data_IF_961220922695
#
_entry.id   IF_961220922695
#
_cell.length_a   1.000
_cell.length_b   1.000
_cell.length_c   1.000
_cell.angle_alpha   90.00
_cell.angle_beta   90.00
_cell.angle_gamma   90.00
#
_symmetry.space_group_name_H-M   'P 1'
#
loop_
_entity.id
_entity.type
_entity.pdbx_description
1 polymer ?
#
# COMPACT_ATOMS: atom_id res chain seq x y z
N UNK A 1 16.57 52.52 -2.96
CA UNK A 1 15.86 52.73 -4.90
C UNK A 1 17.72 52.39 -5.31
N UNK A 2 17.43 51.77 -6.18
CA UNK A 2 18.65 51.35 -7.18
C UNK A 2 19.80 50.50 -6.29
N UNK A 3 19.67 49.09 -6.32
CA UNK A 3 20.83 48.53 -6.10
C UNK A 3 21.22 47.64 -7.05
N UNK A 4 21.95 47.25 -8.27
CA UNK A 4 22.81 46.74 -8.82
C UNK A 4 22.64 45.50 -8.93
N UNK A 5 22.19 44.74 -9.94
CA UNK A 5 22.03 43.91 -10.34
C UNK A 5 24.01 43.33 -11.15
N UNK A 6 24.54 44.46 -11.58
CA UNK A 6 26.06 44.90 -12.19
C UNK A 6 27.45 44.01 -11.01
N UNK A 7 27.03 43.81 -10.51
CA UNK A 7 28.07 42.93 -9.93
C UNK A 7 28.36 41.63 -9.47
N UNK A 8 27.17 40.88 -9.49
CA UNK A 8 27.11 39.35 -9.13
C UNK A 8 27.78 38.51 -10.17
N UNK A 9 28.33 38.74 -11.71
CA UNK A 9 28.03 38.22 -12.87
C UNK A 9 29.51 37.73 -13.36
N UNK A 10 30.20 38.77 -12.59
CA UNK A 10 31.92 38.16 -12.76
C UNK A 10 32.95 37.46 -11.97
N UNK A 11 32.24 36.27 -11.26
CA UNK A 11 32.46 34.61 -10.83
C UNK A 11 31.68 33.90 -11.91
N UNK A 12 30.89 33.86 -12.58
CA UNK A 12 31.03 32.71 -14.01
C UNK A 12 31.62 32.25 -14.88
N UNK A 13 33.10 31.92 -13.92
CA UNK A 13 33.78 31.62 -14.34
C UNK A 13 34.94 30.49 -13.44
N UNK A 14 33.92 29.15 -13.19
CA UNK A 14 34.92 28.09 -13.34
C UNK A 14 33.71 26.89 -12.31
N UNK A 15 32.76 26.03 -13.60
CA UNK A 15 32.34 25.24 -13.60
C UNK A 15 31.44 25.17 -12.32
N UNK A 16 30.05 24.98 -12.12
CA UNK A 16 28.80 24.40 -11.77
C UNK A 16 27.86 24.09 -13.40
N UNK A 17 27.56 22.45 -13.26
CA UNK A 17 26.92 22.24 -14.36
C UNK A 17 25.23 22.26 -13.97
N UNK A 18 24.71 23.48 -13.06
CA UNK A 18 23.49 23.42 -13.26
C UNK A 18 23.06 24.76 -12.36
N UNK A 19 22.39 25.89 -13.15
CA UNK A 19 22.18 26.39 -12.99
C UNK A 19 20.44 27.10 -13.03
N UNK A 20 19.58 26.34 -12.86
CA UNK A 20 18.26 27.19 -13.65
C UNK A 20 17.76 27.84 -13.05
N UNK A 21 17.47 29.09 -13.47
CA UNK A 21 17.07 29.79 -12.98
C UNK A 21 15.02 29.59 -13.24
N UNK A 22 14.14 29.79 -12.39
CA UNK A 22 12.86 29.55 -11.82
C UNK A 22 11.84 30.15 -13.06
N UNK A 23 10.68 29.87 -13.03
CA UNK A 23 9.75 29.57 -12.09
C UNK A 23 8.80 28.45 -11.55
N UNK A 24 9.45 27.83 -10.68
CA UNK A 24 9.02 27.19 -9.67
C UNK A 24 9.58 26.16 -8.83
N UNK A 25 9.28 26.67 -7.54
CA UNK A 25 10.17 26.68 -6.56
C UNK A 25 10.28 24.64 -5.73
N UNK A 26 11.16 23.89 -6.74
CA UNK A 26 11.19 22.77 -6.35
C UNK A 26 11.05 22.58 -5.15
N UNK A 27 11.70 23.21 -4.04
CA UNK A 27 11.62 23.85 -2.66
C UNK A 27 10.10 23.35 -1.86
N UNK A 28 9.26 24.09 -3.06
CA UNK A 28 7.26 23.99 -2.41
C UNK A 28 6.80 22.57 -3.25
N UNK A 29 6.94 22.13 -3.95
CA UNK A 29 7.18 20.99 -4.64
C UNK A 29 7.49 19.65 -3.84
N UNK A 30 8.57 19.62 -3.01
CA UNK A 30 9.23 18.99 -1.87
C UNK A 30 8.48 19.30 -0.84
N UNK A 31 8.31 20.23 -0.45
CA UNK A 31 7.55 20.78 1.18
C UNK A 31 6.34 20.10 0.60
N UNK A 32 5.49 20.09 -0.45
CA UNK A 32 4.06 19.81 -0.80
C UNK A 32 4.21 18.32 -0.38
N UNK A 33 5.14 17.39 -1.09
CA UNK A 33 5.09 16.15 -1.21
C UNK A 33 5.47 15.20 0.17
N UNK A 34 6.23 16.18 0.53
CA UNK A 34 6.97 15.83 2.22
C UNK A 34 5.69 16.33 3.53
N UNK A 35 4.80 17.32 3.57
CA UNK A 35 3.71 17.25 4.22
C UNK A 35 2.62 16.59 3.53
N UNK A 36 1.98 16.14 2.61
CA UNK A 36 1.54 15.07 2.26
C UNK A 36 2.23 13.48 2.69
N UNK A 37 3.42 13.40 2.27
CA UNK A 37 3.76 12.06 3.43
C UNK A 37 3.70 11.74 5.16
N UNK A 38 4.23 13.68 5.00
CA UNK A 38 4.01 13.53 7.20
C UNK A 38 2.56 13.76 7.69
N UNK A 39 1.48 14.08 6.57
CA UNK A 39 -0.02 13.94 6.74
C UNK A 39 -0.57 12.50 6.73
N UNK A 40 -0.09 11.81 6.31
CA UNK A 40 -0.23 10.39 6.32
C UNK A 40 0.31 9.70 7.49
N UNK A 41 1.67 9.82 7.79
CA UNK A 41 2.42 8.79 8.68
C UNK A 41 1.77 9.47 10.06
N UNK A 42 0.65 10.55 10.34
CA UNK A 42 0.79 11.20 11.88
C UNK A 42 -0.81 10.88 11.77
N UNK A 43 -1.52 10.14 11.31
CA UNK A 43 -3.42 9.88 11.40
C UNK A 43 -3.95 8.71 11.20
N UNK A 44 -3.24 7.86 10.22
CA UNK A 44 -3.96 6.48 9.97
C UNK A 44 -3.83 5.68 11.51
N UNK A 45 -4.17 4.97 12.08
CA UNK A 45 -4.45 4.51 12.69
C UNK A 45 -3.89 3.07 11.60
N UNK A 46 -2.51 2.57 11.86
CA UNK A 46 -2.40 1.52 11.22
C UNK A 46 -2.71 0.35 11.18
N UNK A 47 -3.92 0.39 12.05
CA UNK A 47 -4.73 -0.80 12.47
C UNK A 47 -6.18 -0.96 11.36
N UNK A 48 -6.50 -1.86 10.62
CA UNK A 48 -7.63 -2.72 10.25
C UNK A 48 -8.21 -3.53 10.44
N UNK A 49 -9.78 -2.99 10.83
CA UNK A 49 -10.30 -4.36 11.59
C UNK A 49 -11.88 -4.64 10.64
N UNK A 50 -11.52 -5.79 10.72
CA UNK A 50 -12.76 -6.77 9.92
C UNK A 50 -13.20 -8.03 10.49
N UNK A 51 -14.60 -8.15 11.10
CA UNK A 51 -15.31 -8.42 12.03
C UNK A 51 -14.33 -9.25 13.10
N UNK A 52 -13.73 -10.24 13.36
CA UNK A 52 -13.00 -10.60 14.52
C UNK A 52 -11.28 -10.61 13.88
N UNK A 53 -11.10 -9.76 13.08
CA UNK A 53 -9.61 -9.73 12.65
C UNK A 53 -9.08 -8.14 12.76
N UNK A 54 -7.86 -8.10 13.38
CA UNK A 54 -7.34 -6.59 13.41
C UNK A 54 -6.11 -7.07 12.92
N UNK A 55 -5.70 -6.05 11.66
CA UNK A 55 -4.41 -6.15 10.89
C UNK A 55 -3.79 -5.08 11.38
N UNK A 56 -2.53 -5.08 11.88
CA UNK A 56 -1.49 -4.20 12.18
C UNK A 56 -0.74 -3.61 11.11
N UNK A 57 -1.18 -3.40 10.17
CA UNK A 57 -0.19 -2.83 8.90
C UNK A 57 1.36 -1.95 9.09
N UNK A 58 1.55 -1.20 10.34
CA UNK A 58 3.04 -1.02 10.66
C UNK A 58 3.97 -2.28 11.30
N UNK A 59 3.00 -2.82 11.99
CA UNK A 59 4.20 -3.87 12.76
C UNK A 59 3.78 -5.15 11.41
N UNK A 60 3.32 -5.45 10.76
CA UNK A 60 2.98 -6.49 9.30
C UNK A 60 2.01 -7.69 10.31
N UNK A 61 1.61 -7.35 11.22
CA UNK A 61 0.85 -8.92 12.29
C UNK A 61 -0.97 -8.80 11.96
N UNK A 62 -1.77 -9.78 12.09
CA UNK A 62 -2.86 -10.05 12.02
C UNK A 62 -2.94 -10.81 13.30
N UNK A 63 -4.23 -10.34 14.16
CA UNK A 63 -4.81 -10.83 14.93
C UNK A 63 -6.23 -11.42 14.87
N UNK A 64 -6.72 -12.58 14.88
CA UNK A 64 -8.15 -13.16 15.26
C UNK A 64 -8.79 -13.15 16.35
N UNK A 65 -9.76 -12.41 17.32
CA UNK A 65 -10.22 -12.52 18.21
C UNK A 65 -9.09 -12.40 19.48
N UNK A 66 -8.33 -11.31 19.38
CA UNK A 66 -7.10 -10.92 20.11
C UNK A 66 -6.20 -11.75 19.80
N UNK A 67 -5.96 -12.87 19.39
CA UNK A 67 -4.86 -13.74 19.60
C UNK A 67 -3.87 -13.90 17.77
N UNK A 68 -2.82 -14.08 17.92
CA UNK A 68 -1.80 -13.36 16.92
C UNK A 68 -2.02 -14.38 15.59
N UNK A 69 -2.44 -14.58 14.55
CA UNK A 69 -2.90 -15.05 13.50
C UNK A 69 -1.43 -15.15 12.56
N UNK A 70 -0.87 -16.32 12.10
CA UNK A 70 0.25 -17.27 11.54
C UNK A 70 0.03 -16.79 10.61
N UNK A 71 0.73 -16.34 9.72
CA UNK A 71 0.44 -15.49 8.09
C UNK A 71 1.83 -15.70 7.62
N UNK A 72 1.90 -16.27 6.72
CA UNK A 72 3.43 -16.44 5.57
C UNK A 72 2.89 -15.06 5.02
N UNK A 73 4.80 -14.62 4.71
CA UNK A 73 4.63 -13.14 3.97
C UNK A 73 3.55 -12.82 2.94
N UNK A 74 3.47 -13.99 2.03
CA UNK A 74 2.40 -13.54 0.69
C UNK A 74 0.93 -13.79 1.28
N UNK A 75 0.70 -14.98 2.40
CA UNK A 75 -0.86 -14.57 2.98
C UNK A 75 -1.12 -13.20 3.53
N UNK A 76 -0.36 -12.54 4.14
CA UNK A 76 -0.21 -11.38 4.80
C UNK A 76 -0.38 -9.91 3.51
N UNK A 77 0.06 -10.06 2.77
CA UNK A 77 0.32 -9.34 1.49
C UNK A 77 -1.03 -9.18 0.71
N UNK A 78 -1.50 -10.60 0.26
CA UNK A 78 -2.57 -10.66 -0.37
C UNK A 78 -3.95 -10.25 1.01
N UNK A 79 -3.86 -10.62 1.93
CA UNK A 79 -4.66 -9.88 2.97
C UNK A 79 -4.89 -8.45 3.01
N UNK A 80 -3.92 -7.89 3.39
CA UNK A 80 -3.43 -6.64 3.57
C UNK A 80 -3.75 -6.02 2.01
N UNK A 81 -3.67 -6.43 1.03
CA UNK A 81 -4.11 -5.45 -0.19
C UNK A 81 -5.91 -5.45 -0.10
N UNK A 82 -6.38 -7.15 0.03
CA UNK A 82 -7.48 -6.79 -0.17
C UNK A 82 -8.29 -5.85 1.13
N UNK A 83 -7.96 -6.37 2.11
CA UNK A 83 -8.09 -5.22 3.32
C UNK A 83 -7.92 -3.58 2.71
N UNK A 84 -7.50 -3.33 2.28
CA UNK A 84 -7.04 -2.16 1.49
C UNK A 84 -8.25 -1.69 0.71
N UNK A 85 -8.60 -1.84 0.17
CA UNK A 85 -9.50 -2.60 -1.28
C UNK A 85 -11.13 -2.96 -0.64
N UNK A 86 -11.28 -3.00 0.76
CA UNK A 86 -12.17 -3.82 1.00
C UNK A 86 -13.51 -3.78 0.35
N UNK A 87 -14.68 -4.60 0.00
CA UNK A 87 -15.62 -4.23 -0.76
C UNK A 87 -15.67 -4.31 -2.64
N UNK A 88 -14.25 -3.92 -2.78
CA UNK A 88 -14.28 -3.73 -4.08
C UNK A 88 -13.66 -5.11 -4.60
N UNK A 89 -13.35 -5.65 -5.84
CA UNK A 89 -13.36 -6.98 -6.91
C UNK A 89 -11.67 -6.28 -6.93
N UNK A 90 -10.60 -7.38 -6.79
CA UNK A 90 -9.46 -7.31 -6.87
C UNK A 90 -9.57 -8.15 -7.85
N UNK A 91 -8.68 -8.21 -9.30
CA UNK A 91 -8.04 -9.24 -10.07
C UNK A 91 -7.46 -9.99 -9.77
N UNK A 92 -6.70 -11.42 -10.46
CA UNK A 92 -5.77 -11.74 -10.05
C UNK A 92 -4.19 -11.09 -10.33
N UNK A 93 -4.25 -11.00 -11.80
CA UNK A 93 -2.97 -9.87 -12.16
C UNK A 93 -2.87 -8.76 -11.31
N UNK A 94 -3.67 -8.19 -10.60
CA UNK A 94 -3.86 -7.13 -9.56
C UNK A 94 -2.89 -7.54 -8.53
N UNK A 95 -3.20 -9.04 -8.18
CA UNK A 95 -2.48 -10.00 -6.37
C UNK A 95 -1.29 -9.87 -7.31
N UNK A 96 -1.55 -10.53 -8.25
CA UNK A 96 0.14 -10.81 -8.87
C UNK A 96 1.05 -9.87 -8.70
N UNK A 97 0.56 -8.47 -9.28
CA UNK A 97 1.83 -7.34 -9.56
C UNK A 97 1.88 -6.84 -8.51
N UNK A 98 1.03 -6.97 -7.26
CA UNK A 98 1.37 -6.31 -5.72
C UNK A 98 2.18 -7.57 -5.05
N UNK A 99 2.12 -9.16 -5.17
CA UNK A 99 3.37 -9.65 -4.42
C UNK A 99 4.25 -10.20 -4.94
N UNK A 100 4.45 -9.78 -6.66
CA UNK A 100 5.99 -9.94 -7.14
C UNK A 100 6.49 -8.48 -7.18
N UNK A 101 7.49 -9.31 -6.83
CA UNK A 101 8.52 -8.35 -7.72
C UNK A 101 8.98 -8.46 -9.09
N UNK A 102 9.60 -7.12 -9.82
CA UNK A 102 9.47 -7.57 -11.30
C UNK A 102 10.40 -9.04 -11.78
N UNK A 103 10.57 -9.36 -11.61
CA UNK A 103 11.98 -10.80 -11.84
C UNK A 103 11.51 -12.51 -12.02
N UNK A 104 10.17 -12.18 -11.56
CA UNK A 104 9.65 -13.67 -11.03
C UNK A 104 8.24 -13.74 -12.52
N UNK A 105 8.25 -14.95 -12.95
CA UNK A 105 6.83 -15.24 -13.90
C UNK A 105 5.80 -15.82 -13.10
N UNK A 106 4.88 -15.19 -12.52
CA UNK A 106 3.92 -16.11 -11.70
C UNK A 106 3.60 -17.67 -12.34
N UNK A 107 3.54 -18.75 -11.55
CA UNK A 107 2.81 -20.15 -11.95
C UNK A 107 1.61 -19.72 -11.75
N UNK A 108 0.51 -19.84 -12.45
CA UNK A 108 -0.59 -19.49 -12.76
C UNK A 108 -1.43 -20.25 -11.74
N UNK A 109 -1.01 -21.02 -10.41
CA UNK A 109 -1.56 -21.32 -9.51
C UNK A 109 -1.59 -20.73 -8.23
N UNK A 110 -0.40 -19.77 -8.09
CA UNK A 110 0.12 -19.79 -6.38
C UNK A 110 -1.03 -18.48 -5.71
N UNK A 111 -1.56 -17.40 -6.94
CA UNK A 111 -2.79 -16.89 -5.81
C UNK A 111 -3.58 -17.70 -5.04
N UNK A 112 -4.31 -18.49 -6.69
CA UNK A 112 -5.49 -19.66 -6.01
C UNK A 112 -4.75 -20.30 -4.92
N UNK A 113 -3.82 -20.99 -4.61
CA UNK A 113 -3.38 -21.57 -3.60
C UNK A 113 -3.23 -20.90 -1.89
N UNK A 114 -2.71 -19.77 -2.22
CA UNK A 114 -2.44 -18.55 -1.17
C UNK A 114 -3.82 -18.49 -0.66
N UNK A 115 -4.72 -17.89 -1.54
CA UNK A 115 -5.82 -17.24 -1.13
C UNK A 115 -6.54 -18.73 -0.27
N UNK A 116 -6.45 -19.97 -0.51
CA UNK A 116 -7.31 -21.09 -0.18
C UNK A 116 -6.80 -21.28 1.22
N UNK A 117 -5.63 -21.04 1.13
CA UNK A 117 -4.56 -21.70 2.82
C UNK A 117 -5.32 -20.19 3.59
N UNK A 118 -4.88 -18.61 2.73
CA UNK A 118 -5.43 -17.91 3.79
C UNK A 118 -7.30 -17.80 4.14
N UNK A 119 -7.83 -18.31 3.51
CA UNK A 119 -9.26 -18.97 3.93
C UNK A 119 -9.58 -19.50 5.36
N UNK A 120 -8.88 -20.75 4.91
CA UNK A 120 -8.69 -21.84 6.30
C UNK A 120 -8.23 -21.11 7.30
N UNK A 121 -6.63 -20.33 7.13
CA UNK A 121 -6.69 -19.32 8.50
C UNK A 121 -7.91 -18.41 9.25
N UNK A 122 -8.69 -17.67 8.03
CA UNK A 122 -9.52 -16.32 8.33
C UNK A 122 -10.54 -16.66 8.88
N UNK A 123 -11.16 -18.61 8.32
CA UNK A 123 -12.34 -18.57 8.36
C UNK A 123 -12.56 -18.39 9.74
N UNK A 124 -14.17 -17.86 10.03
CA UNK A 124 -14.77 -17.77 10.89
C UNK A 124 -15.83 -18.19 10.95
N UNK A 125 -15.98 -19.48 12.31
CA UNK A 125 -17.20 -20.62 12.05
C UNK A 125 -18.42 -19.60 12.70
N UNK A 126 -18.72 -18.63 13.25
CA UNK A 126 -19.57 -18.17 13.69
C UNK A 126 -20.48 -17.02 12.38
N UNK A 127 -19.52 -16.80 11.02
CA UNK A 127 -20.18 -16.29 10.35
C UNK A 127 -20.79 -17.34 8.98
N UNK A 128 -21.82 -17.19 8.34
CA UNK A 128 -22.31 -17.72 7.40
C UNK A 128 -21.54 -17.92 6.44
N UNK A 129 -20.80 -16.68 6.06
CA UNK A 129 -20.67 -16.11 4.61
C UNK A 129 -18.45 -16.49 5.16
N UNK A 130 -18.01 -16.82 4.00
CA UNK A 130 -16.44 -16.32 3.78
C UNK A 130 -16.35 -14.93 3.86
N UNK A 131 -14.90 -14.44 4.32
CA UNK A 131 -14.81 -12.93 4.24
C UNK A 131 -14.34 -13.16 2.99
N UNK A 132 -13.72 -13.82 2.00
CA UNK A 132 -12.82 -13.02 0.92
C UNK A 132 -13.69 -14.69 0.06
N UNK A 133 -14.43 -13.90 -1.19
CA UNK A 133 -15.08 -14.56 -1.77
C UNK A 133 -14.69 -14.05 -3.24
N UNK A 134 -14.99 -15.53 -4.35
CA UNK A 134 -14.02 -15.55 -5.48
C UNK A 134 -15.49 -14.72 -6.40
N UNK A 135 -15.05 -13.82 -7.07
CA UNK A 135 -15.98 -13.96 -7.96
C UNK A 135 -15.36 -14.27 -9.72
N UNK A 136 -16.14 -14.91 -9.95
CA UNK A 136 -16.10 -15.64 -11.32
C UNK A 136 -15.45 -15.08 -12.05
N UNK A 137 -14.49 -15.36 -12.82
CA UNK A 137 -13.98 -14.66 -13.97
C UNK A 137 -13.49 -12.99 -13.80
N UNK A 138 -13.38 -12.49 -12.56
CA UNK A 138 -13.29 -11.35 -12.34
C UNK A 138 -11.78 -11.48 -11.08
N UNK A 139 -12.20 -12.19 -10.07
CA UNK A 139 -10.92 -12.36 -9.07
C UNK A 139 -11.44 -12.32 -7.72
N UNK A 140 -11.19 -11.64 -7.32
CA UNK A 140 -11.24 -11.86 -5.21
C UNK A 140 -12.03 -10.30 -4.88
N UNK A 141 -12.72 -10.53 -3.94
CA UNK A 141 -13.55 -9.49 -3.14
C UNK A 141 -13.57 -9.87 -1.49
N UNK A 142 -12.38 -8.65 -0.73
CA UNK A 142 -12.84 -9.18 0.88
C UNK A 142 -14.43 -8.29 0.87
N UNK A 143 -15.38 -9.15 1.68
CA UNK A 143 -16.69 -8.79 2.03
C UNK A 143 -16.77 -7.68 2.85
N UNK A 144 -17.15 -6.46 2.75
CA UNK A 144 -17.22 -5.69 4.43
C UNK A 144 -17.91 -6.20 5.31
N UNK A 145 -17.64 -5.23 6.32
CA UNK A 145 -18.06 -5.86 8.15
C UNK A 145 -19.34 -4.97 8.08
N UNK A 146 -20.39 -6.00 7.72
CA UNK A 146 -21.76 -5.37 8.03
C UNK A 146 -21.52 -5.00 9.58
N UNK A 147 -21.49 -3.47 10.17
CA UNK A 147 -21.79 -2.88 11.21
C UNK A 147 -23.26 -3.34 12.01
#
# INVERSE_FOLDING_TARGET
>A
AKDTIADRVKGLRKGADDYLIKPFALEELLARIEALCRRSFQKSSSTIEIDDLTIDTSAKTVKKNGELLDLTAREYAILEYLALKEGAVVSRTEIEEHIYDELVSPMSNVVDSAICNLRRKISNEDLDKELIQTKRGQGYILLPTSK
#
